data_IF_172083077852
#
_entry.id   IF_172083077852
#
_cell.length_a   1.000
_cell.length_b   1.000
_cell.length_c   1.000
_cell.angle_alpha   90.00
_cell.angle_beta   90.00
_cell.angle_gamma   90.00
#
_symmetry.space_group_name_H-M   'P 1'
#
loop_
_entity.id
_entity.type
_entity.pdbx_description
1 polymer ?
#
# COMPACT_ATOMS: atom_id res chain seq x y z
N UNK A 1 15.83 -20.67 8.20
CA UNK A 1 15.74 -20.46 7.18
C UNK A 1 16.53 -18.80 6.87
N UNK A 2 16.11 -17.95 7.80
CA UNK A 2 16.29 -16.69 7.74
C UNK A 2 17.64 -16.37 8.15
N UNK A 3 18.49 -17.22 8.78
CA UNK A 3 19.89 -17.19 9.29
C UNK A 3 20.97 -17.71 7.55
N UNK A 4 20.47 -17.92 6.61
CA UNK A 4 21.10 -17.60 5.45
C UNK A 4 21.06 -17.04 4.22
N UNK A 5 20.50 -15.72 4.70
CA UNK A 5 20.41 -14.41 3.96
C UNK A 5 21.57 -13.05 4.39
N UNK A 6 21.90 -13.35 5.27
CA UNK A 6 22.98 -12.51 5.61
C UNK A 6 24.63 -12.37 4.79
N UNK A 7 24.01 -11.43 3.79
CA UNK A 7 25.34 -10.94 3.07
C UNK A 7 25.37 -11.33 1.86
N UNK A 8 24.72 -10.70 0.88
CA UNK A 8 24.85 -10.46 -0.24
C UNK A 8 24.49 -9.03 -0.72
N UNK A 9 25.26 -7.88 -0.43
CA UNK A 9 25.22 -6.37 -1.43
C UNK A 9 23.97 -6.21 -1.45
N UNK A 10 23.10 -5.13 -1.28
CA UNK A 10 22.06 -4.60 -1.51
C UNK A 10 22.51 -3.63 -2.90
N UNK A 11 23.65 -3.34 -3.22
CA UNK A 11 23.98 -2.42 -4.23
C UNK A 11 23.60 -2.77 -6.08
N UNK A 12 23.09 -3.92 -6.33
CA UNK A 12 23.11 -4.48 -7.48
C UNK A 12 21.29 -4.19 -7.96
N UNK A 13 20.72 -3.71 -7.14
CA UNK A 13 19.22 -3.64 -6.85
C UNK A 13 18.38 -2.69 -7.14
N UNK A 14 19.11 -1.28 -7.38
CA UNK A 14 18.49 -0.10 -7.21
C UNK A 14 17.76 0.35 -8.72
N UNK A 15 18.51 0.00 -9.75
CA UNK A 15 17.99 -0.79 -11.55
C UNK A 15 16.84 -0.97 -11.35
N UNK A 16 16.72 -2.49 -10.65
CA UNK A 16 15.24 -2.87 -10.49
C UNK A 16 14.40 -3.06 -10.05
N UNK A 17 13.69 -1.93 -9.31
CA UNK A 17 12.93 -1.22 -8.88
C UNK A 17 12.50 0.21 -9.35
N UNK A 18 13.38 0.47 -10.73
CA UNK A 18 12.65 1.86 -10.81
C UNK A 18 12.12 1.50 -12.57
N UNK A 19 12.16 0.16 -12.75
CA UNK A 19 11.47 -0.44 -14.68
C UNK A 19 10.07 -1.02 -13.92
N UNK A 20 9.75 -1.22 -13.06
CA UNK A 20 8.62 -2.21 -12.75
C UNK A 20 7.62 -0.49 -12.64
N UNK A 21 8.04 0.85 -11.68
CA UNK A 21 6.98 1.89 -11.39
C UNK A 21 7.21 2.26 -13.20
N UNK A 22 7.84 2.27 -14.22
CA UNK A 22 7.58 2.72 -15.21
C UNK A 22 6.31 2.11 -15.97
N UNK A 23 6.72 0.61 -16.33
CA UNK A 23 5.64 -0.08 -16.03
C UNK A 23 4.25 0.22 -15.63
N UNK A 24 4.42 0.19 -14.40
CA UNK A 24 3.12 0.46 -14.03
C UNK A 24 2.82 1.78 -14.45
N UNK A 25 3.34 2.79 -14.64
CA UNK A 25 2.75 4.25 -15.08
C UNK A 25 2.33 4.05 -16.55
N UNK A 26 3.15 3.07 -17.65
CA UNK A 26 2.60 2.84 -18.28
C UNK A 26 1.19 2.14 -18.58
N UNK A 27 1.08 0.70 -18.02
CA UNK A 27 -0.46 0.04 -17.83
C UNK A 27 -1.35 0.80 -17.22
N UNK A 28 -1.15 2.10 -16.67
CA UNK A 28 -2.43 2.85 -16.10
C UNK A 28 -2.60 3.80 -17.05
N UNK A 29 -1.51 4.30 -17.84
CA UNK A 29 -1.83 5.40 -18.74
C UNK A 29 -2.77 4.84 -19.93
N UNK A 30 -2.42 3.93 -20.24
CA UNK A 30 -2.67 2.65 -21.43
C UNK A 30 -4.54 2.79 -21.01
N UNK A 31 -4.52 1.84 -20.03
CA UNK A 31 -5.84 1.69 -19.36
C UNK A 31 -6.70 3.51 -19.20
N UNK A 32 -6.23 4.28 -18.79
CA UNK A 32 -6.97 5.42 -18.70
C UNK A 32 -7.25 6.11 -20.48
N UNK A 33 -6.52 5.75 -21.58
CA UNK A 33 -6.16 6.10 -22.70
C UNK A 33 -7.79 5.15 -23.06
N UNK A 34 -7.64 3.72 -23.20
CA UNK A 34 -8.76 3.08 -23.71
C UNK A 34 -10.32 3.14 -23.08
N UNK A 35 -10.21 3.43 -21.97
CA UNK A 35 -11.49 3.67 -21.10
C UNK A 35 -12.07 5.16 -22.03
N UNK A 36 -10.86 6.05 -22.15
CA UNK A 36 -11.29 7.73 -22.77
C UNK A 36 -11.80 7.11 -24.08
N UNK A 37 -11.00 6.46 -24.91
CA UNK A 37 -11.69 5.95 -26.50
C UNK A 37 -12.69 5.67 -26.59
N UNK A 38 -12.87 4.46 -25.71
CA UNK A 38 -13.98 3.63 -26.00
C UNK A 38 -15.28 3.85 -24.60
N UNK A 39 -15.09 5.04 -24.24
CA UNK A 39 -16.10 5.47 -23.42
C UNK A 39 -17.60 4.74 -23.75
N UNK A 40 -18.38 4.96 -25.17
CA UNK A 40 -19.77 4.49 -25.34
C UNK A 40 -19.86 2.68 -25.29
N UNK A 41 -18.74 2.00 -25.75
CA UNK A 41 -18.51 0.73 -25.27
C UNK A 41 -18.20 -0.28 -24.09
N UNK A 42 -17.20 1.03 -23.06
CA UNK A 42 -17.28 0.41 -21.73
C UNK A 42 -18.61 0.17 -20.83
N UNK A 43 -19.73 0.47 -21.79
CA UNK A 43 -20.79 0.36 -20.99
C UNK A 43 -21.62 -1.22 -21.46
N UNK A 44 -20.85 -1.95 -21.97
CA UNK A 44 -21.02 -3.22 -22.50
C UNK A 44 -20.05 -4.19 -21.31
N UNK A 45 -20.51 -5.35 -20.66
CA UNK A 45 -19.99 -5.87 -20.00
C UNK A 45 -18.46 -6.29 -20.35
N UNK A 46 -18.60 -7.02 -21.62
CA UNK A 46 -17.11 -7.78 -21.92
C UNK A 46 -16.13 -6.65 -22.03
N UNK A 47 -16.47 -5.61 -22.51
CA UNK A 47 -15.21 -4.86 -22.54
C UNK A 47 -14.62 -4.40 -21.19
N UNK A 48 -15.46 -4.11 -20.39
CA UNK A 48 -15.24 -3.77 -18.67
C UNK A 48 -14.06 -4.86 -18.30
N UNK A 49 -14.48 -5.96 -18.49
CA UNK A 49 -13.33 -7.61 -18.26
C UNK A 49 -12.42 -7.33 -18.45
N UNK A 50 -11.99 -6.97 -19.68
CA UNK A 50 -10.54 -6.81 -20.41
C UNK A 50 -9.88 -6.09 -19.78
N UNK A 51 -10.28 -4.79 -19.82
CA UNK A 51 -9.63 -3.28 -19.25
C UNK A 51 -9.51 -3.52 -17.85
N UNK A 52 -10.06 -4.83 -16.95
CA UNK A 52 -9.84 -4.50 -15.74
C UNK A 52 -8.45 -6.07 -15.70
N UNK A 53 -8.18 -6.72 -16.40
CA UNK A 53 -7.25 -7.40 -16.62
C UNK A 53 -6.00 -6.32 -16.52
N UNK A 54 -5.88 -5.45 -17.79
CA UNK A 54 -4.54 -4.23 -17.38
C UNK A 54 -4.20 -3.71 -16.02
N UNK A 55 -5.53 -3.57 -15.17
CA UNK A 55 -5.33 -2.98 -13.91
C UNK A 55 -5.05 -3.95 -12.88
N UNK A 56 -5.11 -5.35 -13.31
CA UNK A 56 -4.83 -6.73 -12.29
C UNK A 56 -3.64 -6.71 -12.26
N UNK A 57 -2.79 -7.08 -13.64
CA UNK A 57 -1.43 -7.26 -13.96
C UNK A 57 -0.41 -5.72 -13.27
N UNK A 58 -1.00 -4.25 -13.40
CA UNK A 58 -0.21 -3.66 -13.04
C UNK A 58 -0.15 -3.64 -11.02
N UNK A 59 -1.30 -4.23 -10.58
CA UNK A 59 -1.51 -4.33 -9.21
C UNK A 59 -0.57 -5.48 -8.78
N UNK A 60 -0.38 -6.81 -9.42
CA UNK A 60 0.41 -7.79 -10.14
C UNK A 60 1.99 -7.18 -9.88
N UNK A 61 2.24 -6.26 -10.26
CA UNK A 61 3.27 -5.79 -10.49
C UNK A 61 3.99 -5.20 -9.16
N UNK A 62 3.03 -4.06 -8.86
CA UNK A 62 3.20 -3.24 -7.67
C UNK A 62 3.59 -4.14 -6.37
N UNK A 63 2.89 -5.11 -6.48
CA UNK A 63 2.85 -6.72 -5.31
C UNK A 63 4.37 -7.29 -5.27
N UNK A 64 4.73 -7.53 -6.53
CA UNK A 64 5.92 -8.24 -6.76
C UNK A 64 7.51 -6.94 -6.43
N UNK A 65 7.05 -5.70 -6.77
CA UNK A 65 8.10 -5.13 -6.45
C UNK A 65 8.00 -4.52 -5.06
N UNK A 66 7.42 -4.37 -4.58
CA UNK A 66 7.20 -3.80 -3.24
C UNK A 66 7.97 -5.14 -1.63
N UNK A 67 7.09 -6.67 -2.52
CA UNK A 67 8.41 -7.71 -1.81
C UNK A 67 10.03 -7.55 -2.10
N UNK A 68 10.39 -7.09 -3.04
CA UNK A 68 11.32 -7.40 -3.73
C UNK A 68 12.07 -6.24 -3.29
N UNK A 69 11.54 -4.90 -2.48
CA UNK A 69 12.20 -3.28 -2.29
C UNK A 69 12.47 -3.35 -0.53
N UNK A 70 10.93 -4.24 0.22
CA UNK A 70 10.98 -3.89 1.24
C UNK A 70 11.70 -5.05 2.67
N UNK A 71 12.53 -6.27 1.87
CA UNK A 71 12.74 -7.02 1.67
C UNK A 71 11.63 -8.13 2.83
N UNK A 72 10.51 -7.20 3.28
CA UNK A 72 9.53 -7.92 4.41
C UNK A 72 8.47 -8.38 3.72
N UNK A 73 7.84 -9.46 3.96
CA UNK A 73 6.91 -10.01 3.85
C UNK A 73 5.40 -9.22 3.80
N UNK A 74 4.95 -8.31 4.24
CA UNK A 74 3.98 -6.90 4.33
C UNK A 74 4.15 -6.74 2.59
N UNK A 75 2.64 -7.31 2.08
CA UNK A 75 1.65 -7.38 0.92
C UNK A 75 0.46 -6.59 1.19
N UNK A 76 0.08 -5.55 0.25
CA UNK A 76 -1.39 -4.44 0.44
C UNK A 76 -2.24 -5.92 -0.35
N UNK A 77 -2.06 -6.78 -0.44
CA UNK A 77 -3.35 -8.16 -0.82
C UNK A 77 -3.42 -9.35 0.66
N UNK A 78 -2.91 -8.70 1.93
CA UNK A 78 -2.94 -8.84 3.05
C UNK A 78 -3.74 -8.27 4.10
N UNK A 79 -4.65 -7.00 3.86
CA UNK A 79 -5.04 -6.34 4.47
C UNK A 79 -5.92 -7.09 5.85
N UNK A 80 -6.63 -8.08 4.88
CA UNK A 80 -7.48 -9.22 5.89
C UNK A 80 -6.65 -9.40 6.97
N UNK A 81 -5.43 -10.23 6.66
CA UNK A 81 -4.84 -10.27 7.88
C UNK A 81 -3.86 -8.73 8.89
N UNK A 82 -3.95 -8.05 8.02
CA UNK A 82 -3.24 -6.81 9.01
C UNK A 82 -4.91 -6.15 10.27
N UNK A 83 -6.08 -6.53 8.87
CA UNK A 83 -7.48 -6.21 9.91
C UNK A 83 -7.58 -7.20 10.81
N UNK A 84 -7.29 -8.66 10.60
CA UNK A 84 -7.00 -9.52 12.15
C UNK A 84 -6.72 -9.34 13.25
N UNK A 85 -5.35 -8.79 12.95
CA UNK A 85 -4.16 -8.50 14.05
C UNK A 85 -4.88 -7.49 14.54
N UNK A 86 -4.91 -6.24 13.94
CA UNK A 86 -5.43 -4.99 14.55
C UNK A 86 -6.45 -5.37 15.41
N UNK A 87 -7.62 -6.32 14.74
CA UNK A 87 -9.04 -7.00 15.83
C UNK A 87 -8.40 -7.21 16.93
N UNK A 88 -7.52 -8.42 16.85
CA UNK A 88 -6.81 -8.76 18.17
C UNK A 88 -6.19 -8.33 19.07
N UNK A 89 -5.58 -7.38 18.73
CA UNK A 89 -4.70 -6.44 19.69
C UNK A 89 -5.87 -5.14 20.39
N UNK A 90 -6.81 -4.44 19.37
CA UNK A 90 -7.93 -3.91 20.31
C UNK A 90 -8.73 -4.78 20.74
N UNK A 91 -9.03 -6.11 21.07
CA UNK A 91 -9.88 -6.91 21.51
C UNK A 91 -9.02 -6.91 22.80
N UNK A 92 -7.70 -7.35 22.88
CA UNK A 92 -7.20 -7.51 23.56
C UNK A 92 -7.19 -6.13 24.52
N UNK A 93 -7.07 -5.26 23.93
CA UNK A 93 -6.76 -3.80 25.04
C UNK A 93 -8.83 -3.85 25.52
N UNK A 94 -9.52 -3.51 24.68
CA UNK A 94 -10.80 -3.51 25.47
C UNK A 94 -10.94 -4.27 26.64
N UNK A 95 -10.89 -5.66 26.48
CA UNK A 95 -11.07 -6.52 27.32
C UNK A 95 -10.58 -6.54 28.75
N UNK A 96 -9.19 -6.10 28.78
CA UNK A 96 -8.19 -5.43 29.98
C UNK A 96 -8.62 -4.25 30.05
N UNK A 97 -9.56 -3.62 29.64
CA UNK A 97 -9.82 -2.16 29.97
C UNK A 97 -11.12 -2.33 30.52
N UNK A 98 -11.81 -3.40 30.22
CA UNK A 98 -13.26 -3.38 30.97
C UNK A 98 -13.24 -4.05 32.11
N UNK A 99 -12.16 -5.35 32.42
CA UNK A 99 -11.61 -6.02 33.45
C UNK A 99 -11.56 -4.84 34.51
N UNK A 100 -10.38 -3.71 34.10
CA UNK A 100 -10.03 -3.00 34.96
C UNK A 100 -11.48 -1.90 35.64
N UNK A 101 -12.37 -1.72 34.87
CA UNK A 101 -13.53 -0.72 34.80
C UNK A 101 -14.73 -1.90 35.58
N UNK A 102 -14.83 -2.99 35.56
CA UNK A 102 -15.54 -3.69 36.26
C UNK A 102 -15.26 -3.97 38.16
N UNK A 103 -14.18 -3.44 37.80
CA UNK A 103 -13.28 -3.74 39.23
C UNK A 103 -13.22 -1.96 40.32
N UNK A 104 -14.24 -1.68 39.27
CA UNK A 104 -14.12 -0.25 39.73
C UNK A 104 -13.21 1.30 39.46
N UNK A 105 -11.87 0.22 39.28
CA UNK A 105 -10.61 0.86 38.78
C UNK A 105 -10.79 1.98 37.38
N UNK A 106 -11.47 2.76 37.20
CA UNK A 106 -11.60 3.50 35.87
C UNK A 106 -10.23 4.34 35.75
N UNK A 107 -9.65 4.73 36.64
CA UNK A 107 -8.15 5.38 36.29
C UNK A 107 -7.15 4.59 35.44
N UNK A 108 -7.50 2.85 36.14
CA UNK A 108 -6.41 2.46 35.66
C UNK A 108 -6.84 1.57 34.50
N UNK A 109 -8.20 1.38 33.97
CA UNK A 109 -8.84 1.09 32.97
C UNK A 109 -8.23 2.01 31.39
N UNK A 110 -8.16 3.05 31.94
CA UNK A 110 -7.64 3.87 31.04
C UNK A 110 -6.00 3.87 30.54
N UNK A 111 -5.17 3.49 31.90
CA UNK A 111 -3.98 3.62 31.40
C UNK A 111 -3.63 2.55 30.87
N UNK A 112 -4.41 1.12 30.80
CA UNK A 112 -4.27 -0.60 30.33
C UNK A 112 -4.47 -0.17 28.84
N UNK A 113 -5.73 0.14 28.75
CA UNK A 113 -5.78 0.71 27.37
C UNK A 113 -5.01 1.56 26.28
N UNK A 114 -4.75 2.49 26.90
CA UNK A 114 -3.51 3.39 26.59
C UNK A 114 -2.64 2.40 25.70
N UNK A 115 -1.32 1.82 26.90
CA UNK A 115 -0.42 1.57 27.04
C UNK A 115 -0.49 0.17 26.00
N UNK A 116 -1.73 -0.44 25.87
CA UNK A 116 -1.82 -1.53 25.03
C UNK A 116 -2.06 -1.15 23.54
N UNK A 117 -2.81 0.41 23.51
CA UNK A 117 -2.55 0.99 21.74
C UNK A 117 -1.76 1.46 21.34
N UNK A 118 -0.38 1.80 22.33
CA UNK A 118 0.89 2.29 21.94
C UNK A 118 1.76 1.08 21.65
N UNK A 119 1.49 -0.02 21.71
CA UNK A 119 2.22 -1.33 21.18
C UNK A 119 2.38 -0.87 19.32
N UNK A 120 4.00 -0.71 19.34
CA UNK A 120 4.59 -0.81 17.80
C UNK A 120 3.02 -1.44 16.65
N UNK A 121 3.05 -2.76 17.06
CA UNK A 121 2.44 -3.70 16.12
C UNK A 121 1.02 -2.35 15.71
N UNK A 122 0.07 -2.53 17.22
CA UNK A 122 -1.02 -1.57 17.06
C UNK A 122 -0.77 -0.81 16.10
N UNK A 123 -0.27 0.28 16.22
CA UNK A 123 0.50 1.67 15.61
C UNK A 123 0.77 1.37 14.21
N UNK A 124 1.20 -0.01 13.78
CA UNK A 124 1.76 0.28 12.31
C UNK A 124 0.48 -0.54 11.54
N UNK A 125 -0.26 -1.90 12.64
CA UNK A 125 -1.46 -2.11 11.55
C UNK A 125 -2.54 -1.16 11.50
N UNK A 126 -2.82 -0.44 12.54
CA UNK A 126 -3.31 0.69 12.04
C UNK A 126 -3.52 1.44 11.01
N UNK A 127 -2.09 1.93 11.20
CA UNK A 127 -1.21 3.18 9.96
C UNK A 127 -1.93 2.41 8.38
N UNK A 128 -1.58 1.48 8.24
CA UNK A 128 -1.65 0.44 7.34
C UNK A 128 -2.91 0.41 6.75
N UNK A 129 -4.15 -0.21 7.64
CA UNK A 129 -5.67 -0.36 7.31
C UNK A 129 -6.21 1.55 7.21
N UNK A 130 -5.66 2.05 7.94
CA UNK A 130 -6.35 3.32 7.43
C UNK A 130 -5.56 4.16 6.22
N UNK A 131 -4.32 3.85 6.08
CA UNK A 131 -3.80 4.56 4.56
C UNK A 131 -4.53 3.49 3.67
N UNK A 132 -5.13 2.11 3.85
CA UNK A 132 -5.88 1.59 2.62
C UNK A 132 -7.31 2.02 2.57
N UNK A 133 -7.74 1.90 3.67
CA UNK A 133 -9.07 2.35 3.68
C UNK A 133 -9.29 4.34 3.55
N UNK A 134 -8.77 4.74 3.37
CA UNK A 134 -9.12 6.28 3.08
C UNK A 134 -8.50 6.24 1.90
N UNK A 135 -7.33 5.53 1.13
CA UNK A 135 -6.53 5.73 -0.43
C UNK A 135 -8.05 4.52 -0.84
N UNK A 136 -9.20 3.59 -0.80
CA UNK A 136 -10.23 3.45 -1.36
C UNK A 136 -11.47 4.39 -1.22
N UNK A 137 -11.55 5.44 -0.05
CA UNK A 137 -12.89 5.95 -0.22
C UNK A 137 -12.51 7.39 -1.38
N UNK A 138 -11.12 7.84 -1.00
CA UNK A 138 -10.84 9.13 -2.08
C UNK A 138 -10.63 8.80 -3.13
N UNK A 139 -10.18 7.34 -3.35
CA UNK A 139 -10.08 6.60 -5.15
C UNK A 139 -11.62 6.72 -5.54
N UNK A 140 -12.37 6.06 -4.66
CA UNK A 140 -13.81 6.36 -5.10
C UNK A 140 -14.60 7.05 -5.17
N UNK A 141 -14.14 8.11 -4.41
CA UNK A 141 -14.82 9.60 -4.32
C UNK A 141 -14.27 10.54 -5.56
N UNK A 142 -12.87 10.61 -6.06
CA UNK A 142 -12.17 10.71 -7.09
C UNK A 142 -12.76 10.27 -8.42
N UNK A 143 -12.86 9.20 -8.37
CA UNK A 143 -13.84 8.32 -9.48
C UNK A 143 -14.88 9.05 -10.39
N UNK A 144 -15.95 8.81 -8.85
CA UNK A 144 -17.27 9.70 -8.56
C UNK A 144 -17.09 11.01 -9.70
N UNK A 145 -16.52 11.92 -8.94
CA UNK A 145 -16.58 13.41 -8.81
C UNK A 145 -15.65 13.37 -10.97
N UNK A 146 -14.86 12.87 -11.30
CA UNK A 146 -13.86 12.95 -12.47
C UNK A 146 -13.53 11.87 -13.20
N UNK A 147 -14.21 10.66 -12.86
CA UNK A 147 -14.59 9.04 -13.66
C UNK A 147 -12.74 8.78 -14.00
N UNK A 148 -12.13 8.60 -15.23
CA UNK A 148 -11.02 8.00 -15.66
C UNK A 148 -10.32 8.86 -15.18
N UNK A 149 -10.39 10.56 -15.06
CA UNK A 149 -9.18 11.69 -15.06
C UNK A 149 -8.81 11.42 -13.56
N UNK A 150 -9.65 10.59 -12.71
CA UNK A 150 -9.18 10.72 -11.08
C UNK A 150 -7.66 9.56 -10.94
N UNK A 151 -7.43 9.22 -12.71
CA UNK A 151 -6.31 8.16 -12.66
C UNK A 151 -4.85 9.18 -12.86
N UNK A 152 -5.03 10.11 -13.45
CA UNK A 152 -4.12 11.04 -13.39
C UNK A 152 -3.45 11.58 -12.09
N UNK A 153 -3.94 11.43 -11.13
CA UNK A 153 -3.57 11.56 -9.64
C UNK A 153 -2.43 10.23 -9.41
N UNK A 154 -2.58 9.12 -9.07
CA UNK A 154 -1.80 7.87 -9.01
C UNK A 154 -0.93 8.07 -10.27
N UNK A 155 -1.35 7.86 -11.64
CA UNK A 155 -0.29 8.30 -12.86
C UNK A 155 1.03 9.59 -12.39
N UNK A 156 0.63 10.90 -11.76
CA UNK A 156 1.36 11.70 -12.03
C UNK A 156 2.03 11.33 -10.24
N UNK A 157 1.89 10.48 -9.32
CA UNK A 157 2.58 10.55 -8.01
C UNK A 157 3.09 9.35 -8.40
N UNK A 158 3.04 8.24 -9.12
CA UNK A 158 4.03 7.93 -9.83
C UNK A 158 5.04 7.77 -10.57
N UNK A 159 4.52 8.93 -11.82
CA UNK A 159 5.55 9.54 -12.16
C UNK A 159 6.92 9.91 -11.52
N UNK A 160 6.64 10.71 -10.26
CA UNK A 160 7.28 11.73 -9.81
C UNK A 160 8.51 10.89 -8.90
N UNK A 161 7.76 9.69 -8.34
CA UNK A 161 8.46 8.43 -7.50
C UNK A 161 9.31 8.04 -8.16
N UNK A 162 8.73 7.60 -9.66
CA UNK A 162 9.76 7.20 -10.61
C UNK A 162 10.87 7.84 -11.09
N UNK A 163 10.60 9.30 -11.17
CA UNK A 163 12.15 9.85 -11.49
C UNK A 163 13.10 10.42 -10.68
N UNK A 164 12.32 10.05 -9.77
CA UNK A 164 13.13 10.48 -8.22
C UNK A 164 13.92 9.37 -7.98
N UNK A 165 13.30 8.28 -8.50
CA UNK A 165 14.47 7.08 -7.55
C UNK A 165 15.07 6.81 -8.84
N UNK A 166 14.79 7.16 -10.24
CA UNK A 166 16.03 7.21 -11.32
C UNK A 166 17.06 7.93 -11.15
N UNK A 167 16.50 9.15 -10.58
CA UNK A 167 17.82 10.02 -10.85
C UNK A 167 18.83 9.41 -9.30
N UNK A 168 18.29 8.84 -8.38
CA UNK A 168 18.99 8.68 -7.13
C UNK A 168 19.97 7.27 -7.89
N UNK A 169 19.69 6.40 -8.78
CA UNK A 169 20.27 5.38 -9.59
C UNK A 169 21.41 6.07 -10.34
N UNK A 170 21.36 7.52 -10.99
CA UNK A 170 22.57 8.02 -11.66
C UNK A 170 23.29 8.59 -10.95
N UNK A 171 23.33 9.30 -9.56
CA UNK A 171 23.84 9.72 -8.58
C UNK A 171 24.63 8.43 -7.92
N UNK A 172 25.83 8.40 -8.37
CA UNK A 172 26.15 7.25 -7.44
C UNK A 172 27.00 8.36 -5.98
N UNK A 173 26.71 8.00 -5.22
CA UNK A 173 27.02 8.21 -4.07
C UNK A 173 28.10 8.38 -4.00
N UNK A 174 28.63 9.68 -3.76
CA UNK A 174 29.76 10.61 -3.46
C UNK A 174 29.94 9.94 -2.42
N UNK A 175 31.28 8.75 -1.80
CA UNK A 175 31.70 8.13 -1.13
C UNK A 175 32.27 9.84 0.20
N UNK A 176 30.89 9.68 1.11
CA UNK A 176 31.48 10.54 2.20
C UNK A 176 32.67 9.85 2.86
N UNK A 177 33.85 10.97 3.08
CA UNK A 177 34.84 10.19 3.83
C UNK A 177 34.69 10.22 5.42
#
# INVERSE_FOLDING_TARGET
TSFLLRGYTAASSQVKYTAPIFIEVLLISVYMILVSIHRSEVRSSDYLSHLTFVLAVAMGLQNAMLRQASGTFVRTTHVTGVATDFGAELGAAVRLAFEELLSLRWKNAGRVFIDRLRKSGFIFHSFILLAFSSGAVFGTIAFLLAADLALLGPITILTVIGITEYRRVLEPQEQLP
#
